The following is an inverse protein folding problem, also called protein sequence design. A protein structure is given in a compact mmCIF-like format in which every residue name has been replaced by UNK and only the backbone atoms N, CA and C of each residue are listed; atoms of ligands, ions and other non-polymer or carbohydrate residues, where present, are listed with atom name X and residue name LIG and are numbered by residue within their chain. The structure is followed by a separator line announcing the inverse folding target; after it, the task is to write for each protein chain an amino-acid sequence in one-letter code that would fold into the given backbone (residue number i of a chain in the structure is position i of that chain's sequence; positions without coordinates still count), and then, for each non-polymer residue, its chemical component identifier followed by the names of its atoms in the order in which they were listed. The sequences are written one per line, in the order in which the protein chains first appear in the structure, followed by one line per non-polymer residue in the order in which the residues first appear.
data_IF_580420850617
#
_entry.id   IF_580420850617
#
_cell.length_a   1.000
_cell.length_b   1.000
_cell.length_c   1.000
_cell.angle_alpha   90.00
_cell.angle_beta   90.00
_cell.angle_gamma   90.00
#
_symmetry.space_group_name_H-M   'P 1'
#
loop_
_entity.id
_entity.type
_entity.pdbx_description
1 polymer ?
#
# COMPACT_ATOMS: atom_id res chain seq x y z
N UNK A 1 54.80 1.24 -16.26
CA UNK A 1 54.22 2.72 -16.63
C UNK A 1 53.76 3.36 -17.84
N UNK A 2 52.31 2.98 -17.38
CA UNK A 2 51.47 3.77 -18.46
C UNK A 2 50.87 5.33 -18.07
N UNK A 3 52.00 6.42 -18.56
CA UNK A 3 51.58 7.99 -18.24
C UNK A 3 49.54 7.77 -19.20
N UNK A 4 48.92 8.56 -18.68
CA UNK A 4 47.35 8.62 -19.06
C UNK A 4 47.75 10.30 -19.69
N UNK A 5 47.50 10.46 -20.61
CA UNK A 5 48.26 11.40 -21.69
C UNK A 5 46.60 12.83 -21.76
N UNK A 6 47.23 13.46 -21.00
CA UNK A 6 46.11 14.66 -20.60
C UNK A 6 46.21 15.04 -21.97
N UNK A 7 44.86 15.56 -22.99
CA UNK A 7 44.79 16.15 -24.37
C UNK A 7 44.43 17.73 -23.83
N UNK A 8 45.94 18.45 -23.80
CA UNK A 8 44.97 19.96 -23.59
C UNK A 8 44.81 20.53 -25.13
N UNK A 9 43.67 20.24 -24.93
CA UNK A 9 42.59 21.16 -25.85
C UNK A 9 43.10 22.81 -25.50
N UNK A 10 43.31 24.01 -26.28
CA UNK A 10 43.28 25.03 -25.75
C UNK A 10 42.18 25.85 -25.57
N UNK A 11 41.15 25.53 -25.08
CA UNK A 11 39.70 26.35 -24.67
C UNK A 11 39.80 26.19 -22.95
N UNK A 12 40.00 25.49 -22.04
CA UNK A 12 40.04 25.24 -20.85
C UNK A 12 40.27 26.72 -19.98
N UNK A 13 41.10 27.82 -20.55
CA UNK A 13 41.86 29.29 -19.43
C UNK A 13 40.87 29.75 -19.50
N UNK A 14 39.83 30.23 -20.54
CA UNK A 14 38.68 31.29 -20.32
C UNK A 14 37.98 31.44 -19.32
N UNK A 15 37.97 29.73 -18.94
CA UNK A 15 36.40 29.39 -17.81
C UNK A 15 36.79 28.81 -16.55
N UNK A 16 37.94 28.96 -16.03
CA UNK A 16 38.41 28.43 -14.58
C UNK A 16 37.85 27.41 -13.96
N UNK A 17 37.21 26.09 -15.50
CA UNK A 17 36.54 24.73 -15.48
C UNK A 17 37.11 24.36 -14.20
N UNK A 18 36.72 23.67 -13.66
CA UNK A 18 37.76 22.61 -12.14
C UNK A 18 37.42 21.48 -13.02
N UNK A 19 38.64 20.86 -12.26
CA UNK A 19 38.97 19.27 -12.67
C UNK A 19 39.06 18.66 -11.55
N UNK A 20 38.42 17.60 -11.36
CA UNK A 20 38.54 16.38 -9.98
C UNK A 20 39.05 15.31 -10.63
N UNK A 21 40.31 14.49 -10.34
CA UNK A 21 40.70 13.23 -10.44
C UNK A 21 39.66 12.62 -10.07
N UNK A 22 39.62 11.55 -10.97
CA UNK A 22 39.13 10.26 -10.34
C UNK A 22 39.78 9.14 -9.30
N UNK A 23 39.13 8.92 -8.20
CA UNK A 23 39.40 7.71 -7.60
C UNK A 23 39.47 6.45 -7.78
N UNK A 24 40.52 5.59 -7.79
CA UNK A 24 40.72 4.04 -7.93
C UNK A 24 40.24 3.34 -6.59
N UNK A 25 39.70 2.33 -6.93
CA UNK A 25 39.33 1.49 -6.12
C UNK A 25 40.68 0.91 -5.03
N UNK A 26 40.09 1.17 -3.44
CA UNK A 26 41.21 0.98 -2.81
C UNK A 26 40.82 -0.34 -1.62
N UNK A 27 41.46 -0.85 -0.57
CA UNK A 27 40.94 -1.26 0.31
C UNK A 27 40.68 -0.32 1.22
N UNK A 28 39.33 -0.73 1.67
CA UNK A 28 38.52 0.42 2.63
C UNK A 28 37.46 1.44 1.27
N UNK A 29 37.42 1.53 0.51
CA UNK A 29 36.96 2.04 -0.54
C UNK A 29 36.65 1.10 -2.10
N UNK A 30 35.85 0.27 -2.12
CA UNK A 30 35.29 -0.64 -3.05
C UNK A 30 34.59 0.18 -4.54
N UNK A 31 34.68 0.14 -5.58
CA UNK A 31 34.08 0.44 -6.56
C UNK A 31 32.94 0.87 -6.25
N UNK A 32 31.79 0.38 -6.08
CA UNK A 32 30.09 0.67 -5.97
C UNK A 32 30.18 1.49 -4.80
N UNK A 33 31.11 2.06 -3.90
CA UNK A 33 30.95 3.33 -3.17
C UNK A 33 31.96 4.76 -3.76
N UNK A 34 32.65 4.58 -4.18
CA UNK A 34 33.15 5.57 -5.32
C UNK A 34 32.31 5.78 -6.08
N UNK A 35 31.69 4.96 -6.80
CA UNK A 35 30.48 5.31 -7.73
C UNK A 35 29.32 6.19 -7.23
N UNK A 36 28.99 5.64 -6.38
CA UNK A 36 27.88 5.92 -5.00
C UNK A 36 28.45 7.51 -4.62
N UNK A 37 29.67 7.98 -4.34
CA UNK A 37 29.88 9.16 -3.00
C UNK A 37 30.49 10.07 -3.72
N UNK A 38 30.76 9.84 -4.62
CA UNK A 38 32.22 10.58 -5.58
C UNK A 38 31.78 10.84 -6.62
N UNK A 39 31.52 12.03 -7.70
CA UNK A 39 31.42 12.33 -8.89
C UNK A 39 32.76 13.73 -9.62
N UNK A 40 33.16 12.92 -10.41
CA UNK A 40 34.09 13.63 -11.27
C UNK A 40 33.60 15.00 -12.13
N UNK A 41 32.16 15.11 -12.45
CA UNK A 41 31.30 16.52 -13.06
C UNK A 41 31.00 17.45 -11.59
N UNK A 42 31.72 18.33 -11.55
CA UNK A 42 31.60 19.33 -10.38
C UNK A 42 30.29 19.68 -10.25
N UNK A 43 29.65 20.41 -11.99
CA UNK A 43 28.16 20.48 -11.81
C UNK A 43 27.27 19.59 -10.90
N UNK A 44 27.42 18.22 -10.98
CA UNK A 44 26.22 17.85 -10.03
C UNK A 44 26.98 17.59 -8.39
N UNK A 45 27.59 18.66 -7.17
CA UNK A 45 28.56 18.81 -6.40
C UNK A 45 26.88 19.34 -5.99
N UNK A 46 27.25 19.34 -3.99
CA UNK A 46 26.15 19.82 -3.38
C UNK A 46 24.89 19.44 -3.86
N UNK A 47 23.86 18.68 -4.87
CA UNK A 47 22.89 18.12 -5.10
C UNK A 47 22.38 17.49 -3.69
N UNK A 48 20.89 16.75 -4.30
CA UNK A 48 20.23 16.38 -2.29
C UNK A 48 20.91 14.79 -2.35
N UNK A 49 20.67 14.08 -1.29
CA UNK A 49 20.93 12.73 -1.09
C UNK A 49 20.38 11.79 -2.10
N UNK A 50 20.95 10.67 -2.44
CA UNK A 50 20.06 9.46 -2.64
C UNK A 50 19.80 8.72 -1.86
N UNK A 51 18.44 7.97 -1.94
CA UNK A 51 18.32 6.97 -1.19
C UNK A 51 18.28 5.85 -1.35
N UNK A 52 18.83 4.60 -1.15
CA UNK A 52 18.60 2.90 -1.94
C UNK A 52 18.30 1.68 -0.29
N UNK A 53 18.40 0.52 -0.78
CA UNK A 53 17.48 -0.34 -0.88
C UNK A 53 18.20 -1.08 -0.64
N UNK A 54 18.16 -2.17 0.95
CA UNK A 54 19.15 -3.03 1.32
C UNK A 54 17.85 -4.26 1.30
N UNK A 55 18.46 -5.62 1.90
CA UNK A 55 17.83 -6.64 1.73
C UNK A 55 16.50 -6.84 2.11
N UNK A 56 15.47 -6.01 3.36
CA UNK A 56 14.48 -6.36 3.58
C UNK A 56 13.44 -4.90 3.46
N UNK A 57 13.91 -3.90 3.34
CA UNK A 57 13.83 -2.48 2.91
C UNK A 57 13.75 -3.04 1.35
N UNK A 58 14.38 -3.68 0.84
CA UNK A 58 14.13 -3.61 -0.92
C UNK A 58 12.92 -4.99 -1.45
N UNK A 59 12.56 -6.11 -0.76
CA UNK A 59 11.77 -6.57 -0.47
C UNK A 59 10.23 -5.88 -0.50
N UNK A 60 10.49 -4.92 0.51
CA UNK A 60 9.29 -4.03 0.64
C UNK A 60 8.85 -3.40 0.20
N UNK A 61 9.80 -2.65 -0.88
CA UNK A 61 9.79 -1.88 -1.86
C UNK A 61 9.70 -2.50 -3.06
N UNK A 62 10.01 -3.22 -3.54
CA UNK A 62 9.73 -4.11 -4.81
C UNK A 62 8.33 -4.86 -4.93
N UNK A 63 8.05 -5.42 -3.47
CA UNK A 63 6.95 -5.87 -3.82
C UNK A 63 7.25 -7.46 -4.47
N UNK A 64 7.76 -8.23 -4.22
CA UNK A 64 8.29 -9.24 -5.09
C UNK A 64 7.73 -10.23 -4.54
N UNK A 65 6.51 -11.04 -5.23
CA UNK A 65 5.59 -12.06 -4.92
C UNK A 65 6.66 -13.55 -4.78
N UNK A 66 6.81 -14.40 -3.90
CA UNK A 66 7.24 -15.09 -3.88
C UNK A 66 6.59 -16.50 -4.48
N UNK A 67 7.17 -16.73 -5.61
CA UNK A 67 6.60 -17.90 -5.97
C UNK A 67 6.89 -19.32 -5.59
N UNK A 68 5.67 -20.28 -5.55
CA UNK A 68 5.94 -21.41 -4.88
C UNK A 68 7.62 -22.10 -5.31
N UNK A 69 7.92 -23.38 -4.64
CA UNK A 69 9.22 -23.44 -4.69
C UNK A 69 9.19 -24.73 -3.89
N UNK A 70 9.98 -25.35 -3.46
CA UNK A 70 9.99 -26.77 -2.80
C UNK A 70 9.18 -26.99 -1.60
N UNK A 71 10.16 -28.56 -1.18
CA UNK A 71 9.49 -28.71 0.05
C UNK A 71 10.02 -27.41 1.45
N UNK A 72 10.61 -26.20 1.31
CA UNK A 72 10.71 -25.47 1.99
C UNK A 72 10.02 -24.87 2.41
N UNK A 73 9.00 -23.93 1.12
CA UNK A 73 7.90 -23.17 0.32
C UNK A 73 6.84 -23.99 1.55
N UNK A 74 6.62 -25.41 0.94
CA UNK A 74 5.74 -25.63 1.44
C UNK A 74 5.53 -26.05 2.81
N UNK A 75 6.93 -26.43 3.68
CA UNK A 75 6.65 -26.54 4.78
C UNK A 75 6.84 -25.14 5.85
N UNK A 76 7.40 -23.78 5.08
CA UNK A 76 6.72 -22.51 5.53
C UNK A 76 5.69 -22.37 5.35
N UNK A 77 4.75 -22.47 4.39
CA UNK A 77 2.98 -22.41 4.19
C UNK A 77 2.37 -23.12 5.28
N UNK A 78 2.87 -24.38 5.60
CA UNK A 78 1.90 -24.97 6.41
C UNK A 78 2.28 -24.22 8.01
N UNK A 79 3.91 -23.92 8.39
CA UNK A 79 4.10 -23.57 9.77
C UNK A 79 3.83 -21.95 9.68
N UNK A 80 3.61 -21.02 8.93
CA UNK A 80 3.06 -19.39 8.41
C UNK A 80 2.47 -18.83 9.52
N UNK A 81 1.27 -19.65 10.22
CA UNK A 81 0.84 -19.23 11.84
C UNK A 81 0.26 -18.02 11.11
N UNK A 82 -0.61 -17.58 11.91
CA UNK A 82 -1.47 -16.17 11.60
C UNK A 82 -0.87 -14.72 11.86
N UNK A 83 -0.78 -14.38 10.23
CA UNK A 83 0.34 -13.51 10.50
C UNK A 83 -0.18 -12.15 10.90
N UNK A 84 -1.66 -12.01 10.94
CA UNK A 84 -1.97 -10.61 11.13
C UNK A 84 -1.59 -10.28 12.68
N UNK A 85 -2.47 -11.90 13.41
CA UNK A 85 -1.90 -11.89 14.70
C UNK A 85 -0.35 -11.63 15.04
N UNK A 86 0.16 -12.22 14.61
CA UNK A 86 2.12 -11.66 14.69
C UNK A 86 2.60 -10.46 14.55
N UNK A 87 1.79 -9.90 13.12
CA UNK A 87 2.21 -8.18 13.57
C UNK A 87 1.60 -7.42 14.81
N UNK A 88 0.29 -8.25 14.91
CA UNK A 88 -0.23 -6.92 16.20
C UNK A 88 0.46 -7.43 17.21
N UNK A 89 0.85 -8.29 17.76
CA UNK A 89 2.36 -8.82 18.61
C UNK A 89 3.60 -8.36 18.72
N UNK A 90 3.89 -7.91 17.60
CA UNK A 90 5.06 -6.92 16.96
C UNK A 90 5.23 -5.95 17.67
N UNK A 91 3.66 -4.92 17.13
CA UNK A 91 3.58 -3.71 17.69
C UNK A 91 3.12 -3.26 19.37
N UNK A 92 2.28 -4.25 19.80
CA UNK A 92 1.84 -4.48 21.25
C UNK A 92 3.33 -3.93 21.88
N UNK A 93 4.85 -5.15 21.65
CA UNK A 93 5.74 -5.61 21.89
C UNK A 93 6.71 -4.02 21.97
N UNK A 94 6.10 -2.93 21.29
CA UNK A 94 6.39 -1.74 21.47
C UNK A 94 6.32 -0.86 22.34
N UNK A 95 5.21 -1.54 23.31
CA UNK A 95 5.43 -1.08 24.74
C UNK A 95 6.22 -1.29 25.50
N UNK A 96 7.20 -2.34 25.25
CA UNK A 96 7.74 -2.84 26.18
C UNK A 96 8.96 -1.67 26.49
N UNK A 97 9.86 -1.87 28.24
CA UNK A 97 10.51 -0.68 28.93
C UNK A 97 11.89 -0.49 27.82
N UNK A 98 11.88 -1.41 27.21
CA UNK A 98 12.99 -1.17 26.01
C UNK A 98 13.42 -0.71 24.58
N UNK A 99 12.01 -0.59 24.32
CA UNK A 99 11.37 -0.14 23.22
C UNK A 99 10.18 0.16 22.83
N UNK A 100 10.03 1.55 21.54
CA UNK A 100 9.40 2.53 21.36
C UNK A 100 8.24 1.95 20.34
N UNK A 101 6.64 2.28 20.53
CA UNK A 101 5.78 2.42 19.56
C UNK A 101 5.87 2.32 18.06
N UNK A 102 6.63 1.99 17.23
CA UNK A 102 6.71 2.56 15.68
C UNK A 102 5.53 3.07 15.16
N UNK A 103 6.10 3.81 14.47
CA UNK A 103 4.82 4.35 13.50
C UNK A 103 4.93 2.78 12.25
N UNK A 104 5.80 2.48 11.87
CA UNK A 104 6.46 1.67 10.94
C UNK A 104 5.76 -0.09 11.28
N UNK A 105 5.64 -0.20 12.26
CA UNK A 105 4.97 -1.66 12.85
C UNK A 105 3.28 -1.43 12.83
N UNK A 106 3.07 -0.13 13.40
CA UNK A 106 1.55 0.10 13.02
C UNK A 106 1.11 -0.11 11.48
N UNK A 107 2.24 0.71 10.88
CA UNK A 107 1.83 0.03 9.40
C UNK A 107 1.79 -0.62 8.92
N UNK A 108 2.81 -1.61 8.90
CA UNK A 108 2.28 -3.02 8.98
C UNK A 108 1.23 -3.87 9.03
N UNK A 109 0.96 -3.71 10.58
CA UNK A 109 -0.34 -4.24 11.33
C UNK A 109 -1.59 -3.65 9.94
N UNK A 110 -1.70 -2.13 9.87
CA UNK A 110 -2.61 -1.78 9.19
C UNK A 110 -2.62 -2.27 7.60
N UNK A 111 -1.75 -2.31 6.65
CA UNK A 111 -1.51 -3.00 5.60
C UNK A 111 -2.10 -4.39 5.71
N UNK A 112 -1.12 -5.39 6.34
CA UNK A 112 -1.60 -6.64 6.86
C UNK A 112 -3.29 -6.50 7.03
N UNK A 113 -3.70 -5.97 7.64
CA UNK A 113 -5.37 -5.90 8.09
C UNK A 113 -6.45 -5.75 6.51
N UNK A 114 -5.51 -4.90 6.25
CA UNK A 114 -6.28 -4.32 4.57
C UNK A 114 -5.47 -5.24 3.17
N UNK A 115 -4.84 -5.86 3.50
CA UNK A 115 -4.41 -7.25 2.15
C UNK A 115 -5.26 -6.73 1.59
N UNK A 116 -6.56 -7.09 2.13
CA UNK A 116 -7.57 -7.70 1.03
C UNK A 116 -8.93 -7.27 0.46
N UNK A 117 -8.53 -5.83 0.47
CA UNK A 117 -9.19 -5.03 0.27
C UNK A 117 -9.56 -4.50 -1.15
N UNK A 118 -8.68 -5.26 -2.56
CA UNK A 118 -8.92 -5.31 -3.70
C UNK A 118 -10.18 -5.89 -3.83
N UNK A 119 -10.14 -7.29 -3.36
CA UNK A 119 -11.11 -8.24 -3.41
C UNK A 119 -12.58 -7.88 -2.46
N UNK A 120 -12.60 -7.66 -1.25
CA UNK A 120 -13.45 -6.73 -0.83
C UNK A 120 -14.52 -5.89 -1.60
N UNK A 121 -13.30 -4.88 -1.75
CA UNK A 121 -14.45 -3.79 -3.46
C UNK A 121 -14.85 -4.62 -4.24
N UNK A 122 -13.83 -5.61 -4.76
CA UNK A 122 -14.85 -6.40 -5.87
C UNK A 122 -15.71 -7.08 -5.39
N UNK A 123 -15.97 -7.12 -4.64
CA UNK A 123 -17.33 -8.13 -3.90
C UNK A 123 -18.40 -6.63 -3.62
N UNK A 124 -18.18 -5.71 -3.07
CA UNK A 124 -19.02 -4.74 -2.76
C UNK A 124 -19.46 -4.44 -4.15
N UNK A 125 -18.86 -4.31 -4.90
CA UNK A 125 -19.13 -3.48 -6.61
C UNK A 125 -20.40 -5.00 -6.91
N UNK A 126 -20.26 -6.22 -7.21
CA UNK A 126 -21.01 -7.64 -7.97
C UNK A 126 -22.23 -7.64 -6.83
N UNK A 127 -22.46 -6.73 -5.60
CA UNK A 127 -23.60 -7.48 -4.78
C UNK A 127 -24.03 -5.71 -5.07
N UNK A 128 -23.72 -4.53 -5.19
CA UNK A 128 -24.18 -3.68 -4.82
C UNK A 128 -24.25 -2.73 -6.05
N UNK A 129 -23.32 -2.84 -7.39
CA UNK A 129 -23.45 -2.17 -8.00
C UNK A 129 -24.12 -2.94 -9.71
N UNK A 130 -24.59 -4.09 -9.51
CA UNK A 130 -25.38 -4.79 -10.40
C UNK A 130 -27.25 -4.90 -10.13
N UNK A 131 -28.00 -4.09 -10.63
CA UNK A 131 -29.21 -3.77 -10.42
C UNK A 131 -29.86 -5.14 -10.57
N UNK A 132 -29.78 -6.33 -11.31
CA UNK A 132 -30.48 -7.47 -11.33
C UNK A 132 -29.43 -8.17 -11.97
N UNK A 133 -28.81 -8.92 -11.17
CA UNK A 133 -27.77 -10.11 -10.95
C UNK A 133 -28.60 -11.46 -11.56
N UNK A 134 -30.25 -11.36 -11.28
CA UNK A 134 -30.44 -12.83 -10.90
C UNK A 134 -30.32 -13.04 -9.64
N UNK A 135 -31.15 -14.66 -9.41
CA UNK A 135 -31.18 -15.36 -8.54
C UNK A 135 -30.11 -15.73 -8.01
N UNK A 136 -28.99 -15.05 -6.78
CA UNK A 136 -27.47 -15.42 -6.56
C UNK A 136 -27.27 -16.50 -5.37
N UNK A 137 -28.34 -16.97 -5.40
CA UNK A 137 -28.62 -18.23 -4.45
C UNK A 137 -28.57 -19.59 -5.86
N UNK A 138 -29.29 -19.40 -6.61
CA UNK A 138 -28.99 -20.65 -7.71
C UNK A 138 -27.80 -20.84 -7.78
N UNK A 139 -27.16 -22.26 -7.95
CA UNK A 139 -26.07 -22.96 -8.07
C UNK A 139 -25.28 -22.46 -9.31
N UNK A 140 -25.50 -22.10 -10.26
CA UNK A 140 -25.01 -21.25 -11.83
C UNK A 140 -24.30 -19.87 -11.24
N UNK A 141 -25.14 -19.04 -10.58
CA UNK A 141 -24.85 -17.70 -10.83
C UNK A 141 -23.88 -17.45 -9.56
N UNK A 142 -23.89 -18.65 -8.59
CA UNK A 142 -22.91 -18.46 -7.40
C UNK A 142 -21.64 -19.08 -7.77
N UNK A 143 -21.08 -20.75 -8.78
CA UNK A 143 -20.55 -20.58 -9.26
C UNK A 143 -19.83 -19.94 -10.00
N UNK A 144 -20.40 -18.76 -10.90
CA UNK A 144 -19.88 -17.83 -11.75
C UNK A 144 -19.24 -16.57 -10.64
N UNK A 145 -19.44 -16.57 -9.81
CA UNK A 145 -19.16 -15.13 -8.85
C UNK A 145 -17.74 -16.25 -8.11
N UNK A 146 -18.48 -17.82 -7.51
CA UNK A 146 -17.14 -18.54 -7.01
C UNK A 146 -16.04 -18.56 -7.76
N UNK A 147 -15.89 -18.58 -8.86
CA UNK A 147 -14.69 -18.87 -9.98
C UNK A 147 -14.02 -17.34 -10.48
N UNK A 148 -14.93 -16.31 -10.52
CA UNK A 148 -14.29 -15.06 -10.37
C UNK A 148 -13.77 -14.52 -9.42
N UNK A 149 -13.86 -14.79 -8.22
CA UNK A 149 -13.36 -14.73 -6.76
C UNK A 149 -12.17 -14.67 -6.69
N UNK A 150 -12.16 -16.39 -6.93
CA UNK A 150 -10.85 -17.08 -7.34
C UNK A 150 -9.89 -16.59 -8.38
N UNK A 151 -10.31 -16.24 -9.56
CA UNK A 151 -9.47 -15.49 -10.61
C UNK A 151 -9.24 -14.12 -9.85
N UNK A 152 -10.22 -13.45 -9.33
CA UNK A 152 -9.62 -12.30 -8.39
C UNK A 152 -8.29 -12.44 -7.87
N UNK A 153 -8.31 -13.01 -6.46
CA UNK A 153 -7.77 -13.53 -5.58
C UNK A 153 -6.37 -13.60 -5.99
N UNK A 154 -6.13 -14.48 -7.09
CA UNK A 154 -4.93 -15.00 -7.43
C UNK A 154 -4.39 -14.08 -8.50
N UNK A 155 -5.16 -13.12 -8.71
CA UNK A 155 -4.34 -12.05 -9.79
C UNK A 155 -4.54 -12.37 -11.13
N UNK A 156 -5.03 -13.45 -11.56
CA UNK A 156 -5.20 -14.24 -12.87
C UNK A 156 -6.30 -13.24 -13.94
N UNK A 157 -7.05 -12.42 -13.42
CA UNK A 157 -7.64 -11.66 -13.87
C UNK A 157 -7.74 -10.25 -12.69
N UNK A 158 -7.91 -8.84 -13.79
CA UNK A 158 -8.02 -7.87 -12.94
C UNK A 158 -9.54 -7.26 -12.86
N UNK A 159 -9.66 -6.82 -11.82
CA UNK A 159 -11.34 -6.53 -11.35
C UNK A 159 -12.55 -6.45 -12.15
N UNK A 160 -11.71 -4.91 -12.50
CA UNK A 160 -12.66 -4.95 -14.13
C UNK A 160 -12.82 -5.54 -14.97
N UNK A 161 -12.38 -6.61 -15.70
CA UNK A 161 -12.78 -7.99 -16.57
C UNK A 161 -13.47 -9.11 -16.06
N UNK A 162 -13.18 -9.16 -14.69
CA UNK A 162 -13.93 -9.98 -13.32
C UNK A 162 -15.14 -9.59 -13.38
N UNK A 163 -15.44 -8.44 -13.30
CA UNK A 163 -16.46 -7.35 -13.10
C UNK A 163 -17.73 -7.66 -14.37
N UNK A 164 -16.83 -7.40 -15.02
CA UNK A 164 -17.32 -7.47 -17.13
C UNK A 164 -18.04 -8.95 -17.23
N UNK A 165 -17.24 -9.97 -16.43
CA UNK A 165 -17.42 -11.38 -16.96
C UNK A 165 -18.75 -11.62 -16.01
N UNK A 166 -18.89 -11.05 -15.11
CA UNK A 166 -19.82 -11.46 -13.76
C UNK A 166 -21.19 -10.66 -14.36
N UNK A 167 -20.98 -9.38 -14.65
CA UNK A 167 -22.22 -9.08 -15.39
C UNK A 167 -22.85 -9.51 -16.76
N UNK A 168 -21.99 -10.05 -17.43
CA UNK A 168 -21.79 -10.12 -19.12
C UNK A 168 -22.23 -12.25 -18.76
N UNK A 169 -22.09 -13.05 -17.53
CA UNK A 169 -22.57 -14.24 -17.36
C UNK A 169 -23.61 -15.23 -17.99
N UNK A 170 -23.75 -16.04 -18.43
CA UNK A 170 -25.20 -16.77 -18.85
C UNK A 170 -25.88 -16.88 -17.82
N UNK A 171 -27.28 -16.32 -17.87
CA UNK A 171 -27.74 -16.38 -16.13
C UNK A 171 -29.34 -17.11 -16.64
N UNK A 172 -30.27 -16.88 -17.93
CA UNK A 172 -31.20 -17.62 -18.08
C UNK A 172 -31.43 -17.21 -20.12
N UNK A 173 -32.40 -17.95 -20.10
CA UNK A 173 -32.95 -17.14 -21.75
C UNK A 173 -34.17 -16.54 -21.34
N UNK A 174 -34.52 -15.23 -22.25
CA UNK A 174 -35.32 -14.40 -22.18
C UNK A 174 -35.52 -13.44 -21.14
N UNK A 175 -34.10 -13.82 -20.91
CA UNK A 175 -33.94 -12.90 -18.75
C UNK A 175 -34.34 -11.56 -18.62
N UNK A 176 -34.65 -10.40 -19.63
CA UNK A 176 -35.44 -9.15 -19.33
C UNK A 176 -36.92 -9.79 -19.15
N UNK A 177 -37.88 -10.46 -20.23
CA UNK A 177 -38.65 -10.32 -20.19
C UNK A 177 -39.23 -11.76 -18.63
N UNK A 178 -38.15 -12.37 -17.97
CA UNK A 178 -38.86 -13.24 -16.74
C UNK A 178 -38.48 -12.43 -15.94
N UNK A 179 -37.27 -11.09 -15.78
CA UNK A 179 -37.42 -10.29 -15.00
C UNK A 179 -39.06 -9.16 -14.93
N UNK A 180 -39.28 -8.90 -16.26
CA UNK A 180 -40.28 -7.80 -16.13
C UNK A 180 -41.59 -8.84 -15.15
N UNK A 181 -41.24 -10.08 -14.95
CA UNK A 181 -42.74 -10.50 -14.13
C UNK A 181 -42.28 -9.89 -12.68
N UNK A 182 -41.20 -10.14 -12.56
CA UNK A 182 -40.53 -9.66 -11.13
C UNK A 182 -40.25 -8.30 -10.04
N UNK A 183 -39.73 -7.70 -11.22
CA UNK A 183 -39.02 -6.66 -10.93
C UNK A 183 -39.58 -5.41 -11.77
N UNK A 184 -40.19 -4.38 -11.24
CA UNK A 184 -40.86 -2.99 -12.02
C UNK A 184 -39.76 -1.70 -12.49
N UNK A 185 -38.64 -2.34 -11.73
CA UNK A 185 -37.66 -1.20 -11.92
C UNK A 185 -36.26 -1.74 -12.08
N UNK A 186 -36.71 -3.28 -12.25
CA UNK A 186 -35.32 -4.04 -12.83
C UNK A 186 -34.37 -4.02 -11.71
N UNK A 187 -34.12 -3.43 -10.62
CA UNK A 187 -33.80 -3.43 -9.24
C UNK A 187 -33.81 -4.28 -7.93
N UNK A 188 -33.26 -5.55 -8.50
CA UNK A 188 -33.38 -6.82 -7.43
C UNK A 188 -33.35 -6.55 -5.90
N UNK A 189 -33.66 -7.23 -5.13
CA UNK A 189 -33.01 -7.47 -3.56
C UNK A 189 -31.83 -7.49 -3.06
N UNK A 190 -31.23 -7.22 -2.46
CA UNK A 190 -29.36 -7.32 -2.52
C UNK A 190 -29.19 -7.93 -1.31
N UNK A 191 -29.75 -8.79 -0.57
CA UNK A 191 -29.59 -9.65 0.76
C UNK A 191 -28.78 -11.21 0.28
N UNK A 192 -29.36 -11.16 -1.23
CA UNK A 192 -29.17 -12.54 -1.90
C UNK A 192 -27.53 -12.67 -2.45
N UNK A 193 -27.27 -11.64 -2.81
CA UNK A 193 -25.81 -10.91 -3.34
C UNK A 193 -24.73 -10.80 -2.20
N UNK A 194 -25.52 -10.26 -0.95
CA UNK A 194 -24.27 -9.90 0.23
C UNK A 194 -24.12 -11.26 0.67
N UNK A 195 -25.46 -12.25 1.25
CA UNK A 195 -25.20 -13.66 1.70
C UNK A 195 -24.52 -14.80 0.44
N UNK A 196 -24.49 -14.36 -0.55
CA UNK A 196 -23.65 -15.30 -2.11
C UNK A 196 -22.05 -15.05 -1.65
N UNK A 197 -21.87 -13.72 -2.09
CA UNK A 197 -20.72 -12.86 -1.65
C UNK A 197 -19.96 -13.80 -0.74
N UNK A 198 -20.26 -13.04 0.77
CA UNK A 198 -19.77 -13.49 2.43
C UNK A 198 -19.73 -15.10 2.39
N UNK A 199 -20.38 -15.81 1.42
CA UNK A 199 -19.93 -17.45 1.60
C UNK A 199 -19.22 -17.75 0.73
N UNK A 200 -18.95 -17.14 -0.45
CA UNK A 200 -17.90 -17.77 -1.54
C UNK A 200 -16.04 -16.76 -0.22
N UNK A 201 -16.74 -16.11 -0.11
CA UNK A 201 -15.19 -15.36 0.44
C UNK A 201 -14.92 -16.94 1.94
N UNK A 202 -16.11 -17.38 2.47
CA UNK A 202 -15.88 -18.47 3.51
C UNK A 202 -15.57 -19.99 3.12
N UNK A 203 -16.06 -20.01 1.88
CA UNK A 203 -15.50 -21.40 1.14
C UNK A 203 -14.13 -21.47 0.11
N UNK A 204 -13.63 -19.98 -0.41
CA UNK A 204 -12.96 -19.90 -1.14
C UNK A 204 -11.45 -20.30 -0.11
N UNK A 205 -11.30 -19.80 1.18
CA UNK A 205 -10.67 -19.92 2.51
C UNK A 205 -9.82 -18.74 2.20
N UNK A 206 -10.40 -17.54 2.14
CA UNK A 206 -9.53 -16.02 1.29
C UNK A 206 -8.87 -15.19 2.85
N UNK A 207 -9.70 -15.53 3.70
CA UNK A 207 -9.55 -15.20 5.35
C UNK A 207 -8.97 -15.88 6.30
N UNK A 208 -7.93 -15.73 6.69
CA UNK A 208 -7.94 -16.84 8.11
C UNK A 208 -8.90 -16.99 9.17
N UNK A 209 -9.33 -15.59 9.68
CA UNK A 209 -10.67 -15.45 10.43
C UNK A 209 -12.00 -15.72 10.01
N UNK A 210 -13.04 -16.55 10.36
CA UNK A 210 -13.94 -16.59 8.96
C UNK A 210 -14.65 -15.34 8.96
N UNK A 211 -14.92 -14.72 10.36
CA UNK A 211 -16.00 -13.27 10.50
C UNK A 211 -15.50 -12.52 10.06
N UNK A 212 -13.98 -11.88 9.47
CA UNK A 212 -13.49 -10.51 9.00
C UNK A 212 -14.07 -10.81 7.54
N UNK A 213 -14.24 -11.76 6.92
CA UNK A 213 -15.12 -11.80 5.04
C UNK A 213 -16.24 -11.12 5.04
N UNK A 214 -17.17 -11.65 5.85
CA UNK A 214 -18.47 -10.68 6.56
C UNK A 214 -18.16 -9.86 6.93
N UNK A 215 -17.89 -9.06 7.74
CA UNK A 215 -17.44 -8.18 8.79
C UNK A 215 -17.22 -6.42 7.72
N UNK A 216 -16.17 -6.92 6.79
CA UNK A 216 -15.48 -6.14 5.46
C UNK A 216 -16.80 -5.78 4.70
N UNK A 217 -17.24 -6.50 4.19
CA UNK A 217 -18.14 -6.60 3.30
C UNK A 217 -19.42 -6.14 3.42
N UNK A 218 -19.95 -6.13 4.72
CA UNK A 218 -20.52 -5.25 5.73
C UNK A 218 -20.54 -3.86 5.80
N UNK A 219 -19.48 -3.96 6.29
CA UNK A 219 -18.83 -2.51 7.21
C UNK A 219 -18.68 -1.68 5.64
N UNK A 220 -18.28 -2.00 4.56
CA UNK A 220 -17.77 -1.30 3.25
C UNK A 220 -19.61 -0.41 2.77
N UNK A 221 -20.22 -1.69 2.89
CA UNK A 221 -20.99 -1.18 2.24
C UNK A 221 -22.35 -0.29 3.16
N UNK A 222 -22.35 -0.51 4.29
CA UNK A 222 -22.89 0.64 5.26
C UNK A 222 -22.51 1.74 5.50
N UNK A 223 -21.05 2.20 5.05
CA UNK A 223 -20.15 2.88 4.92
C UNK A 223 -20.55 4.00 3.43
N UNK A 224 -20.54 3.47 2.65
CA UNK A 224 -21.27 3.72 1.31
C UNK A 224 -22.64 4.48 1.16
N UNK A 225 -23.23 4.00 1.68
CA UNK A 225 -24.66 4.15 2.11
C UNK A 225 -25.27 5.65 1.83
N UNK A 226 -23.80 5.97 3.02
CA UNK A 226 -24.52 7.74 3.38
C UNK A 226 -23.47 8.94 2.04
N UNK A 227 -23.14 8.14 1.04
CA UNK A 227 -22.75 8.98 0.14
C UNK A 227 -24.01 9.08 -0.86
N UNK A 228 -23.87 10.69 -1.10
CA UNK A 228 -24.31 10.99 -2.65
C UNK A 228 -24.04 10.11 -3.76
N UNK A 229 -25.24 9.30 -4.46
CA UNK A 229 -25.48 8.32 -5.39
C UNK A 229 -24.39 7.51 -5.05
N UNK A 230 -24.95 6.19 -3.99
CA UNK A 230 -24.07 5.79 -3.27
C UNK A 230 -23.36 4.35 -3.82
N UNK A 231 -24.22 4.13 -5.09
CA UNK A 231 -25.00 2.58 -6.13
C UNK A 231 -24.40 3.10 -7.71
N UNK A 232 -23.72 4.18 -7.70
CA UNK A 232 -23.47 4.80 -9.24
C UNK A 232 -22.24 4.94 -9.15
N UNK A 233 -21.30 4.42 -9.97
CA UNK A 233 -19.64 4.34 -10.29
C UNK A 233 -19.45 5.26 -11.57
N UNK A 234 -18.62 6.09 -11.88
CA UNK A 234 -17.66 6.54 -12.88
C UNK A 234 -17.21 5.29 -13.29
N UNK A 235 -17.64 5.06 -14.53
CA UNK A 235 -16.77 3.94 -15.23
C UNK A 235 -14.99 3.39 -15.14
N UNK A 236 -14.75 4.72 -15.72
CA UNK A 236 -13.47 5.22 -15.39
C UNK A 236 -12.93 4.40 -14.09
N UNK A 237 -13.46 5.42 -13.15
CA UNK A 237 -12.78 5.23 -11.54
C UNK A 237 -13.55 4.12 -10.61
N UNK A 238 -14.08 3.09 -11.29
CA UNK A 238 -14.97 2.55 -10.41
C UNK A 238 -13.34 1.29 -10.39
N UNK A 239 -12.92 0.87 -11.19
CA UNK A 239 -11.79 -0.39 -11.16
C UNK A 239 -10.58 0.45 -11.41
N UNK A 240 -9.38 -0.56 -11.39
CA UNK A 240 -8.53 -0.23 -12.03
C UNK A 240 -8.34 0.24 -13.40
N UNK A 241 -7.48 1.44 -13.69
CA UNK A 241 -7.03 2.30 -14.89
C UNK A 241 -5.92 3.13 -14.57
N UNK A 242 -5.49 3.89 -15.78
CA UNK A 242 -4.28 4.16 -15.70
C UNK A 242 -4.26 5.47 -14.87
N UNK A 243 -5.58 6.31 -14.75
CA UNK A 243 -5.91 7.39 -13.88
C UNK A 243 -6.40 6.40 -12.43
N UNK A 244 -5.87 6.73 -11.27
CA UNK A 244 -6.49 6.64 -10.35
C UNK A 244 -7.07 7.17 -9.56
N UNK A 245 -8.37 7.41 -8.69
CA UNK A 245 -8.21 8.33 -7.26
C UNK A 245 -7.57 8.34 -6.68
N UNK A 246 -7.35 9.26 -5.51
CA UNK A 246 -6.47 9.56 -4.38
C UNK A 246 -7.11 8.12 -3.56
N UNK A 247 -6.02 7.49 -2.66
CA UNK A 247 -6.86 6.32 -1.60
C UNK A 247 -7.53 6.99 -1.14
N UNK A 248 -7.91 8.18 -0.30
CA UNK A 248 -9.17 8.67 0.46
C UNK A 248 -10.51 8.49 -0.81
N UNK A 249 -10.88 8.75 -1.62
CA UNK A 249 -11.29 8.83 -2.37
C UNK A 249 -12.13 7.57 -3.23
N UNK A 250 -11.32 6.67 -3.33
CA UNK A 250 -11.63 5.36 -3.78
C UNK A 250 -12.50 4.61 -3.48
N UNK A 251 -13.82 3.75 -4.27
CA UNK A 251 -14.81 3.67 -3.80
C UNK A 251 -14.57 2.50 -2.82
N UNK A 252 -15.21 2.53 -1.10
CA UNK A 252 -15.07 1.16 -0.91
C UNK A 252 -13.98 0.54 0.10
N UNK A 253 -13.09 2.21 -0.07
CA UNK A 253 -11.63 1.95 0.68
C UNK A 253 -11.90 2.28 2.44
N UNK A 254 -10.81 1.51 2.78
CA UNK A 254 -11.14 1.94 4.18
C UNK A 254 -10.47 3.42 4.87
N UNK A 255 -9.73 4.00 3.53
CA UNK A 255 -9.02 5.15 4.27
C UNK A 255 -9.92 6.38 3.85
N UNK A 256 -10.98 6.41 3.55
CA UNK A 256 -12.12 7.22 3.38
C UNK A 256 -12.28 8.48 4.24
N UNK A 257 -12.49 8.23 5.49
CA UNK A 257 -12.19 8.95 6.89
C UNK A 257 -11.19 9.12 7.42
N UNK A 258 -9.91 8.88 7.04
CA UNK A 258 -9.19 9.30 8.26
C UNK A 258 -8.02 10.56 8.08
N UNK A 259 -8.17 11.34 7.38
CA UNK A 259 -7.54 12.50 6.76
C UNK A 259 -8.02 13.52 7.17
N UNK A 260 -9.51 13.98 7.24
CA UNK A 260 -10.12 15.39 7.95
C UNK A 260 -9.39 16.02 8.86
N UNK A 261 -9.34 14.85 9.81
CA UNK A 261 -8.73 15.13 11.25
C UNK A 261 -7.12 15.75 11.32
N UNK A 262 -6.74 15.02 10.46
CA UNK A 262 -5.02 16.00 10.42
C UNK A 262 -4.58 17.23 9.97
N UNK A 263 -5.98 17.50 9.21
CA UNK A 263 -5.71 19.20 8.46
C UNK A 263 -5.79 20.26 9.66
N UNK A 264 -6.66 19.97 10.61
CA UNK A 264 -7.30 20.62 11.47
C UNK A 264 -6.24 20.91 12.45
N UNK A 265 -5.01 20.52 12.79
CA UNK A 265 -3.93 20.78 13.10
C UNK A 265 -2.89 21.87 13.04
N UNK A 266 -2.99 22.67 12.62
CA UNK A 266 -2.04 23.87 11.84
C UNK A 266 -1.55 24.43 12.94
N UNK A 267 0.39 24.24 13.69
CA UNK A 267 0.67 25.10 14.39
C UNK A 267 1.89 25.45 13.20
N UNK A 268 2.09 26.70 13.75
CA UNK A 268 3.08 27.61 12.75
C UNK A 268 4.50 27.26 13.39
N UNK A 269 4.80 26.15 12.05
CA UNK A 269 6.58 25.59 12.31
C UNK A 269 7.48 26.93 11.71
N UNK A 270 8.21 27.08 12.31
CA UNK A 270 9.56 27.84 11.86
C UNK A 270 10.44 27.04 11.08
N UNK A 271 10.71 27.19 9.69
CA UNK A 271 12.12 25.91 9.08
C UNK A 271 13.04 26.24 9.82
N UNK A 272 13.54 26.79 10.89
CA UNK A 272 14.41 26.82 11.50
C UNK A 272 14.30 25.56 12.72
N UNK A 273 13.13 25.45 12.95
CA UNK A 273 12.86 24.69 14.26
C UNK A 273 12.66 23.18 14.46
N UNK A 274 12.72 22.75 13.27
CA UNK A 274 12.37 21.36 12.43
C UNK A 274 12.63 20.24 13.19
N UNK A 275 13.95 20.25 13.55
CA UNK A 275 15.00 19.68 14.46
C UNK A 275 14.88 19.69 15.81
N UNK A 276 14.18 20.39 16.07
CA UNK A 276 14.23 21.09 17.52
C UNK A 276 13.01 19.95 18.98
N UNK A 277 11.91 19.46 17.86
CA UNK A 277 10.88 18.94 18.59
C UNK A 277 11.40 17.67 19.13
N UNK A 278 10.73 16.21 19.79
CA UNK A 278 10.51 15.13 20.27
C UNK A 278 10.50 14.32 18.39
N UNK A 279 11.98 14.09 17.80
CA UNK A 279 11.50 13.76 16.33
C UNK A 279 12.25 12.24 16.44
N UNK A 280 11.42 11.09 15.59
CA UNK A 280 11.96 10.00 15.72
C UNK A 280 13.14 10.48 14.28
N UNK A 281 13.97 9.82 14.42
CA UNK A 281 15.30 10.29 13.31
C UNK A 281 15.47 8.77 12.85
N UNK A 282 15.45 9.28 11.18
CA UNK A 282 16.10 7.89 10.43
C UNK A 282 17.62 7.95 10.36
N UNK A 283 17.94 9.03 9.88
CA UNK A 283 19.63 9.19 10.16
C UNK A 283 19.61 10.41 10.83
N UNK A 284 20.24 10.47 12.10
CA UNK A 284 20.75 11.03 13.19
C UNK A 284 21.84 12.11 12.53
N UNK A 285 21.33 13.89 12.91
CA UNK A 285 22.23 14.78 12.65
C UNK A 285 23.43 14.52 13.10
N UNK A 286 24.84 15.11 12.32
CA UNK A 286 25.89 14.56 12.48
C UNK A 286 26.39 16.34 12.68
N UNK A 287 27.63 16.33 13.21
CA UNK A 287 28.35 17.99 13.71
C UNK A 287 28.84 18.42 12.69
N UNK A 288 29.07 17.45 11.23
CA UNK A 288 29.44 18.53 10.01
C UNK A 288 28.29 19.11 9.45
N UNK A 289 26.77 18.53 9.33
CA UNK A 289 25.59 19.04 8.92
C UNK A 289 24.77 19.67 9.72
N UNK A 290 24.82 19.95 11.40
CA UNK A 290 23.38 20.45 11.99
C UNK A 290 25.04 21.07 13.31
N UNK A 291 25.12 22.27 13.06
CA UNK A 291 26.48 23.13 14.02
C UNK A 291 25.97 23.20 15.50
N UNK A 292 24.49 23.53 16.05
CA UNK A 292 23.85 24.06 16.85
C UNK A 292 22.63 23.03 17.85
N UNK A 293 22.50 21.95 16.78
CA UNK A 293 21.61 21.02 17.29
C UNK A 293 22.53 20.12 18.24
N UNK A 294 21.54 20.00 19.58
CA UNK A 294 22.04 19.15 20.75
C UNK A 294 21.36 17.82 21.03
N UNK A 295 20.28 17.38 20.15
CA UNK A 295 19.88 16.05 19.94
C UNK A 295 18.16 16.35 20.36
N UNK A 296 17.61 14.90 20.03
CA UNK A 296 16.18 14.87 20.59
C UNK A 296 15.93 14.50 21.88
N UNK A 297 16.27 13.81 22.81
CA UNK A 297 16.46 13.99 23.98
C UNK A 297 16.41 14.87 25.06
N UNK A 298 16.98 16.17 24.37
CA UNK A 298 17.56 17.11 25.67
C UNK A 298 15.82 18.18 25.66
N UNK A 299 16.13 18.19 27.45
CA UNK A 299 15.17 19.27 27.85
C UNK A 299 15.62 20.40 28.60
N UNK A 300 15.73 21.93 27.51
CA UNK A 300 16.09 23.25 27.56
C UNK A 300 15.75 23.67 28.98
N UNK A 301 14.24 23.09 29.59
CA UNK A 301 13.85 23.89 30.41
C UNK A 301 12.58 22.89 31.15
N UNK A 302 13.45 21.93 32.20
CA UNK A 302 13.19 21.02 32.67
C UNK A 302 11.80 21.29 34.21
N UNK A 303 10.86 20.93 34.17
CA UNK A 303 10.08 21.84 35.13
C UNK A 303 10.09 20.61 36.71
N UNK A 304 10.10 21.41 37.81
CA UNK A 304 10.09 20.55 38.77
C UNK A 304 8.70 19.26 38.78
N UNK A 305 9.55 18.19 39.17
CA UNK A 305 8.68 16.42 39.11
C UNK A 305 8.67 15.92 40.26
N UNK A 306 7.74 16.19 41.49
CA UNK A 306 7.92 15.54 42.51
C UNK A 306 7.55 13.96 42.07
N UNK A 307 8.57 13.39 42.77
CA UNK A 307 8.52 11.80 43.09
C UNK A 307 7.56 11.25 43.59
#
# INVERSE_FOLDING_TARGET
MKCSAVLRDKSMFAAKRRVIVPIQPTPGFPQHFIKAAFTTDPLKEKQKARFSSGGEAMREVQDIPKRLEGERSRAQLAAKGDEDFAALIEFIQGASYDQLISGRRFKKIYDKLSDNDDMFVWLCHTSMAVLNPGDMRSRLIYNHLKALAEAVASGEMTQRTAFRFYESAVRSPAYREIASRQLESGAATRLAGISAAADVMRTMGLTRRPMSSYFELYQRIVERSEAMTPWGFPPLFQFEERLSLEPRLRFFSRESQQTLEKRRKGTIFSPHTILQGRRIFWIPPTWNRAGRFMGPHVNLYPGLTPD
#
